data_IF_316803589319
#
_entry.id   IF_316803589319
#
_cell.length_a   1.000
_cell.length_b   1.000
_cell.length_c   1.000
_cell.angle_alpha   90.00
_cell.angle_beta   90.00
_cell.angle_gamma   90.00
#
_symmetry.space_group_name_H-M   'P 1'
#
loop_
_entity.id
_entity.type
_entity.pdbx_description
1 polymer ?
#
# COMPACT_ATOMS: atom_id res chain seq x y z
N UNK A 1 4.95 31.22 6.32
CA UNK A 1 4.54 29.51 6.46
C UNK A 1 4.68 29.19 7.69
N UNK A 2 5.79 29.24 8.42
CA UNK A 2 5.59 28.99 9.82
C UNK A 2 4.37 29.31 10.69
N UNK A 3 3.80 30.42 10.89
CA UNK A 3 2.56 30.90 11.13
C UNK A 3 1.78 30.30 11.05
N UNK A 4 1.36 30.14 9.33
CA UNK A 4 0.20 29.52 9.12
C UNK A 4 0.15 28.10 8.68
N UNK A 5 1.43 27.53 9.25
CA UNK A 5 1.16 26.11 9.90
C UNK A 5 0.60 25.81 11.39
N UNK A 6 1.07 26.70 12.12
CA UNK A 6 1.10 26.60 13.54
C UNK A 6 -0.77 27.03 13.42
N UNK A 7 -1.51 28.31 12.88
CA UNK A 7 -2.65 28.28 12.89
C UNK A 7 -3.56 27.31 12.37
N UNK A 8 -3.22 26.57 11.11
CA UNK A 8 -4.11 25.53 11.26
C UNK A 8 -4.05 24.23 11.33
N UNK A 9 -2.93 24.35 12.36
CA UNK A 9 -2.55 22.97 13.55
C UNK A 9 -3.74 23.08 14.90
N UNK A 10 -3.53 24.10 15.22
CA UNK A 10 -4.08 24.59 15.98
C UNK A 10 -6.01 24.60 15.97
N UNK A 11 -6.27 24.90 14.47
CA UNK A 11 -7.72 24.26 14.63
C UNK A 11 -8.02 22.47 14.54
N UNK A 12 -6.68 22.19 13.57
CA UNK A 12 -7.07 20.86 13.65
C UNK A 12 -7.14 19.88 15.02
N UNK A 13 -6.02 20.29 15.51
CA UNK A 13 -5.48 19.25 17.19
C UNK A 13 -5.56 19.84 18.12
N UNK A 14 -6.86 19.99 18.74
CA UNK A 14 -7.58 20.48 20.07
C UNK A 14 -8.76 21.68 19.38
N UNK A 15 -8.74 22.05 18.04
CA UNK A 15 -9.89 23.20 17.52
C UNK A 15 -11.09 22.21 17.57
N UNK A 16 -11.46 21.17 16.95
CA UNK A 16 -12.58 20.23 16.90
C UNK A 16 -13.24 19.54 17.90
N UNK A 17 -14.76 19.64 18.36
CA UNK A 17 -15.62 19.18 19.03
C UNK A 17 -14.93 17.74 18.16
N UNK A 18 -14.87 16.70 18.89
CA UNK A 18 -15.05 15.11 18.49
C UNK A 18 -15.88 14.62 19.41
N UNK A 19 -16.99 14.72 18.77
CA UNK A 19 -18.26 13.84 19.88
C UNK A 19 -18.08 12.98 18.71
N UNK A 20 -19.00 12.34 19.47
CA UNK A 20 -19.47 10.29 19.04
C UNK A 20 -19.79 10.80 17.69
N UNK A 21 -20.99 11.62 17.61
CA UNK A 21 -21.72 11.79 16.07
C UNK A 21 -20.43 12.67 15.01
N UNK A 22 -19.96 13.74 15.49
CA UNK A 22 -18.66 13.69 14.57
C UNK A 22 -17.76 12.74 13.68
N UNK A 23 -17.65 11.51 14.80
CA UNK A 23 -16.76 10.75 14.65
C UNK A 23 -17.26 9.63 13.45
N UNK A 24 -18.89 9.57 14.22
CA UNK A 24 -19.56 8.73 12.92
C UNK A 24 -19.56 9.12 11.60
N UNK A 25 -19.98 10.47 11.86
CA UNK A 25 -20.01 11.46 10.21
C UNK A 25 -18.61 11.43 9.68
N UNK A 26 -17.23 11.60 10.39
CA UNK A 26 -16.25 11.59 9.71
C UNK A 26 -15.91 10.11 8.94
N UNK A 27 -16.28 8.87 9.76
CA UNK A 27 -16.15 8.09 9.52
C UNK A 27 -16.54 7.65 8.26
N UNK A 28 -17.98 7.95 8.04
CA UNK A 28 -18.76 8.39 7.10
C UNK A 28 -18.33 8.83 5.82
N UNK A 29 -17.90 9.90 6.08
CA UNK A 29 -17.33 11.04 4.85
C UNK A 29 -15.90 10.26 3.96
N UNK A 30 -15.47 9.59 4.90
CA UNK A 30 -13.60 9.04 5.09
C UNK A 30 -14.26 7.99 3.90
N UNK A 31 -14.84 6.86 4.52
CA UNK A 31 -15.34 5.65 3.74
C UNK A 31 -16.18 6.08 2.41
N UNK A 32 -16.90 6.91 1.76
CA UNK A 32 -17.90 6.97 1.18
C UNK A 32 -16.41 7.79 -0.02
N UNK A 33 -15.63 8.74 0.52
CA UNK A 33 -14.67 9.24 -0.53
C UNK A 33 -13.80 8.15 -0.75
N UNK A 34 -12.80 7.32 -0.34
CA UNK A 34 -12.20 6.27 -0.50
C UNK A 34 -12.91 5.36 -1.21
N UNK A 35 -14.09 4.84 -0.96
CA UNK A 35 -15.16 3.90 -1.82
C UNK A 35 -14.91 5.23 -3.38
N UNK A 36 -15.11 6.18 -3.61
CA UNK A 36 -15.76 6.78 -4.91
C UNK A 36 -14.30 6.73 -5.93
N UNK A 37 -13.10 6.96 -4.52
CA UNK A 37 -11.52 6.65 -5.58
C UNK A 37 -11.25 5.73 -6.12
N UNK A 38 -12.02 4.87 -5.48
CA UNK A 38 -11.60 3.30 -5.51
C UNK A 38 -12.01 2.87 -7.19
N UNK A 39 -13.48 3.51 -7.14
CA UNK A 39 -14.38 2.95 -8.23
C UNK A 39 -14.27 4.05 -9.42
N UNK A 40 -13.65 5.10 -9.01
CA UNK A 40 -14.19 6.26 -10.67
C UNK A 40 -12.81 6.94 -10.60
N UNK A 41 -11.30 6.58 -9.61
CA UNK A 41 -10.25 6.93 -10.17
C UNK A 41 -9.16 6.01 -10.56
N UNK A 42 -9.02 6.09 -12.41
CA UNK A 42 -7.67 5.45 -12.46
C UNK A 42 -6.06 5.07 -11.07
N UNK A 43 -5.48 4.12 -11.63
CA UNK A 43 -4.77 3.60 -10.03
C UNK A 43 -3.49 4.45 -10.07
N UNK A 44 -3.23 4.98 -11.30
CA UNK A 44 -1.88 5.73 -11.99
C UNK A 44 -2.33 7.24 -11.10
N UNK A 45 -3.35 7.27 -10.46
CA UNK A 45 -3.57 8.81 -10.81
C UNK A 45 -3.32 8.85 -8.41
N UNK A 46 -2.75 9.90 -8.13
CA UNK A 46 -2.48 10.31 -6.66
C UNK A 46 -3.89 10.51 -5.34
N UNK A 47 -5.35 10.56 -6.43
CA UNK A 47 -6.55 10.27 -5.73
C UNK A 47 -6.71 8.85 -5.67
N UNK A 48 -6.29 7.91 -6.48
CA UNK A 48 -6.51 6.53 -5.93
C UNK A 48 -5.94 5.96 -4.87
N UNK A 49 -4.42 6.96 -4.68
CA UNK A 49 -3.70 6.23 -3.30
C UNK A 49 -3.97 5.85 -1.99
N UNK A 50 -5.24 7.27 -1.89
CA UNK A 50 -5.92 6.21 -0.17
C UNK A 50 -6.66 5.33 0.03
N UNK A 51 -6.87 4.72 -1.58
CA UNK A 51 -7.24 3.15 -1.42
C UNK A 51 -6.45 2.28 -1.05
N UNK A 52 -4.57 2.11 -1.14
CA UNK A 52 -3.98 0.91 -1.39
C UNK A 52 -3.06 2.03 0.45
N UNK A 53 -2.52 2.76 0.35
CA UNK A 53 -2.11 3.55 1.49
C UNK A 53 -2.38 4.25 2.80
N UNK A 54 -1.42 4.33 3.74
CA UNK A 54 -2.09 4.24 5.07
C UNK A 54 -1.97 5.90 5.87
N UNK A 55 -0.92 6.59 5.00
CA UNK A 55 -1.03 7.98 5.04
C UNK A 55 -2.38 8.89 5.94
N UNK A 56 -3.31 8.88 5.12
CA UNK A 56 -3.83 10.06 4.99
C UNK A 56 -5.28 9.60 6.54
N UNK A 57 -4.60 7.84 6.52
CA UNK A 57 -5.68 6.99 7.65
C UNK A 57 -5.05 7.12 8.78
N UNK A 58 -3.84 7.26 9.01
CA UNK A 58 -3.16 7.69 10.16
C UNK A 58 -2.83 9.20 9.82
N UNK A 59 -2.88 10.13 9.21
CA UNK A 59 -3.58 11.65 9.92
C UNK A 59 -5.09 11.51 10.20
N UNK A 60 -6.08 10.98 9.67
CA UNK A 60 -7.32 11.03 10.64
C UNK A 60 -7.08 10.01 11.61
N UNK A 61 -6.37 9.30 12.13
CA UNK A 61 -6.07 9.10 13.15
C UNK A 61 -6.12 10.12 14.50
N UNK A 62 -4.32 10.57 13.93
CA UNK A 62 -4.12 11.73 15.09
C UNK A 62 -4.99 13.09 15.13
N UNK A 63 -5.46 13.39 13.86
CA UNK A 63 -6.61 14.28 13.85
C UNK A 63 -7.84 14.28 15.06
N UNK A 64 -8.39 12.66 15.26
CA UNK A 64 -9.42 12.32 16.38
C UNK A 64 -8.54 12.44 17.50
N UNK A 65 -7.21 11.33 18.37
CA UNK A 65 -6.95 11.87 18.95
C UNK A 65 -6.59 12.81 19.41
N UNK A 66 -6.03 13.71 18.72
CA UNK A 66 -5.68 15.09 19.51
C UNK A 66 -6.57 16.02 19.27
N UNK A 67 -7.99 15.67 19.72
CA UNK A 67 -9.05 16.22 19.70
C UNK A 67 -9.61 15.59 20.51
N UNK A 68 -9.31 14.78 21.70
CA UNK A 68 -9.77 13.66 22.83
C UNK A 68 -9.40 14.00 23.99
N UNK A 69 -10.49 14.07 24.96
CA UNK A 69 -9.79 14.78 26.56
C UNK A 69 -9.17 13.71 27.05
N UNK A 70 -9.20 12.26 27.20
CA UNK A 70 -8.53 10.86 27.49
C UNK A 70 -8.05 10.25 26.35
N UNK A 71 -6.97 9.08 26.96
CA UNK A 71 -6.57 8.29 26.57
C UNK A 71 -7.28 7.26 25.78
N UNK A 72 -8.44 7.11 26.80
CA UNK A 72 -9.51 5.79 26.78
C UNK A 72 -10.24 6.31 25.75
N UNK A 73 -10.44 7.59 25.87
CA UNK A 73 -11.30 8.40 24.78
C UNK A 73 -10.86 8.62 23.25
N UNK A 74 -9.84 8.52 23.45
CA UNK A 74 -9.10 8.70 22.03
C UNK A 74 -8.91 7.01 21.75
N UNK A 75 -8.48 6.27 22.16
CA UNK A 75 -8.57 4.73 21.86
C UNK A 75 -9.98 4.28 21.17
N UNK A 76 -11.04 4.73 21.93
CA UNK A 76 -12.70 4.29 21.68
C UNK A 76 -12.98 4.63 20.74
N UNK A 77 -12.61 6.17 20.21
CA UNK A 77 -13.29 6.75 18.82
C UNK A 77 -12.13 6.40 17.62
N UNK A 78 -10.96 6.73 17.84
CA UNK A 78 -10.72 5.84 16.24
C UNK A 78 -10.74 4.50 15.88
N UNK A 79 -10.62 3.77 17.65
CA UNK A 79 -11.08 2.24 17.11
C UNK A 79 -12.52 2.05 15.95
N UNK A 80 -13.59 3.01 16.67
CA UNK A 80 -15.05 3.13 16.51
C UNK A 80 -14.96 3.78 14.93
N UNK A 81 -14.43 5.10 14.48
CA UNK A 81 -13.89 5.93 13.61
C UNK A 81 -13.63 4.41 12.29
N UNK A 82 -12.34 3.56 12.52
CA UNK A 82 -11.89 2.39 11.56
C UNK A 82 -13.03 1.02 11.77
N UNK A 83 -13.28 0.84 12.95
CA UNK A 83 -14.68 0.12 12.67
C UNK A 83 -15.35 0.29 11.79
N UNK A 84 -16.05 1.71 11.65
CA UNK A 84 -17.34 1.88 11.04
C UNK A 84 -16.98 2.08 9.71
N UNK A 85 -15.50 2.77 9.14
CA UNK A 85 -14.97 2.78 7.89
C UNK A 85 -14.66 2.08 6.68
N UNK A 86 -14.04 1.06 7.42
CA UNK A 86 -13.27 -0.07 6.87
C UNK A 86 -13.85 -1.09 6.50
N UNK A 87 -15.59 -1.27 6.90
CA UNK A 87 -16.45 -2.05 6.15
C UNK A 87 -17.11 -1.16 5.26
N UNK A 88 -17.40 -0.06 5.73
CA UNK A 88 -18.29 0.57 4.58
C UNK A 88 -17.62 0.99 3.21
N UNK A 89 -16.31 0.60 3.37
CA UNK A 89 -15.67 1.00 1.94
C UNK A 89 -15.84 -0.37 1.20
N UNK A 90 -15.64 -1.42 1.36
CA UNK A 90 -16.59 -2.70 1.08
C UNK A 90 -17.23 -2.95 0.76
N UNK A 91 -18.31 -2.55 1.60
CA UNK A 91 -19.91 -2.20 1.12
C UNK A 91 -20.22 -1.47 -0.20
N UNK A 92 -19.54 -0.25 -0.44
CA UNK A 92 -19.80 0.20 -1.28
C UNK A 92 -19.32 0.32 -2.43
N UNK A 93 -17.98 -0.76 -2.46
CA UNK A 93 -16.93 -0.80 -3.53
C UNK A 93 -17.95 -2.41 -3.98
N UNK A 94 -18.75 -3.23 -3.33
CA UNK A 94 -18.95 -4.66 -3.85
C UNK A 94 -19.89 -4.71 -4.89
N UNK A 95 -20.43 -3.84 -4.99
CA UNK A 95 -21.70 -3.86 -5.87
C UNK A 95 -21.34 -3.31 -7.39
N UNK A 96 -20.38 -2.64 -7.37
CA UNK A 96 -19.82 -1.88 -8.58
C UNK A 96 -18.25 -2.33 -9.00
N UNK A 97 -17.51 -3.40 -8.19
CA UNK A 97 -16.44 -3.39 -8.44
C UNK A 97 -16.36 -4.96 -8.97
N UNK A 98 -15.55 -5.29 -10.15
CA UNK A 98 -15.01 -7.11 -10.80
C UNK A 98 -15.37 -7.94 -9.79
N UNK A 99 -14.23 -7.91 -9.26
CA UNK A 99 -14.02 -8.53 -7.88
C UNK A 99 -15.57 -9.06 -6.50
N UNK A 100 -16.71 -8.34 -7.10
CA UNK A 100 -17.78 -8.10 -6.20
C UNK A 100 -17.31 -8.66 -4.91
N UNK A 101 -18.05 -9.32 -3.75
CA UNK A 101 -17.95 -10.29 -2.59
C UNK A 101 -16.09 -10.46 -2.40
N UNK A 102 -15.43 -10.79 -3.65
CA UNK A 102 -14.41 -11.44 -2.79
C UNK A 102 -13.49 -10.52 -2.50
N UNK A 103 -13.49 -9.36 -2.77
CA UNK A 103 -13.12 -7.86 -1.88
C UNK A 103 -13.01 -8.24 -0.64
N UNK A 104 -14.30 -8.91 -0.09
CA UNK A 104 -13.94 -8.88 1.48
C UNK A 104 -13.14 -10.32 2.17
N UNK A 105 -11.94 -10.96 1.17
CA UNK A 105 -11.38 -11.76 1.57
C UNK A 105 -10.04 -10.90 2.32
N UNK A 106 -9.74 -9.50 1.84
CA UNK A 106 -9.08 -8.50 2.38
C UNK A 106 -9.74 -8.13 3.95
N UNK A 107 -10.81 -8.35 3.98
CA UNK A 107 -11.03 -7.70 5.66
C UNK A 107 -10.33 -8.54 6.99
N UNK A 108 -10.43 -9.90 7.04
CA UNK A 108 -9.27 -10.16 8.21
C UNK A 108 -8.42 -9.13 8.78
N UNK A 109 -7.40 -9.13 7.43
CA UNK A 109 -6.29 -8.36 7.67
C UNK A 109 -6.68 -6.85 8.02
N UNK A 110 -7.41 -6.35 7.26
CA UNK A 110 -8.25 -4.95 8.06
C UNK A 110 -9.00 -4.66 8.94
N UNK A 111 -9.47 -5.69 9.56
CA UNK A 111 -10.07 -6.37 10.83
C UNK A 111 -9.06 -6.34 12.19
N UNK A 112 -8.07 -6.64 12.22
CA UNK A 112 -6.66 -6.74 12.77
C UNK A 112 -6.22 -5.31 12.99
N UNK A 113 -6.19 -4.39 12.16
CA UNK A 113 -5.21 -3.13 11.90
C UNK A 113 -6.31 -2.05 12.87
N UNK A 114 -7.61 -2.43 12.45
CA UNK A 114 -8.94 -1.65 13.29
C UNK A 114 -8.67 -2.10 14.87
N UNK A 115 -8.87 -3.61 14.72
CA UNK A 115 -8.40 -3.48 16.37
C UNK A 115 -6.96 -2.99 17.02
N UNK A 116 -6.12 -2.63 16.20
CA UNK A 116 -4.48 -2.57 16.58
C UNK A 116 -4.64 -0.81 16.65
N UNK A 117 -5.40 0.23 15.95
CA UNK A 117 -5.77 1.28 16.30
C UNK A 117 -6.49 1.70 17.32
N UNK A 118 -6.71 0.73 18.12
CA UNK A 118 -7.11 1.41 19.78
C UNK A 118 -5.83 1.65 20.75
N UNK A 119 -5.08 0.81 21.18
CA UNK A 119 -3.94 0.75 21.66
C UNK A 119 -3.06 1.71 21.10
N UNK A 120 -2.74 1.85 19.73
CA UNK A 120 -2.14 2.92 18.79
C UNK A 120 -2.61 4.42 19.38
N UNK A 121 -3.58 4.69 19.45
CA UNK A 121 -4.03 5.73 19.35
C UNK A 121 -3.99 6.40 21.38
N UNK A 122 -4.26 5.12 21.58
CA UNK A 122 -4.07 5.16 23.37
C UNK A 122 -1.90 5.88 23.64
N UNK A 123 -1.64 5.11 23.05
CA UNK A 123 -0.12 5.81 22.88
C UNK A 123 0.06 7.39 21.87
N UNK A 124 -0.54 7.03 21.45
CA UNK A 124 -0.86 8.57 20.67
C UNK A 124 -1.10 9.62 21.33
N UNK A 125 -1.99 9.59 22.23
CA UNK A 125 -2.44 10.54 22.69
C UNK A 125 -1.56 11.27 23.73
N UNK A 126 -0.52 10.42 24.44
CA UNK A 126 0.64 11.06 25.23
C UNK A 126 0.91 12.16 24.30
N UNK A 127 1.13 12.13 22.99
CA UNK A 127 1.55 13.95 22.22
C UNK A 127 1.22 14.82 22.69
N UNK A 128 -0.35 14.74 23.96
CA UNK A 128 -0.39 16.02 24.17
C UNK A 128 0.22 16.44 25.49
N UNK A 129 1.13 15.68 25.93
CA UNK A 129 2.19 16.30 26.77
C UNK A 129 2.94 17.30 26.58
N UNK A 130 3.42 17.12 25.35
CA UNK A 130 4.14 18.07 24.24
C UNK A 130 6.02 18.16 25.64
N UNK A 131 6.51 16.98 24.93
CA UNK A 131 7.72 16.49 25.75
C UNK A 131 8.46 15.81 24.28
N UNK A 132 10.21 15.34 24.80
CA UNK A 132 10.75 15.36 23.86
C UNK A 132 9.96 13.69 24.00
N UNK A 133 9.47 12.91 24.75
CA UNK A 133 8.53 11.26 24.28
C UNK A 133 7.62 11.99 23.64
N UNK A 134 6.84 13.03 23.38
CA UNK A 134 6.27 12.69 22.54
C UNK A 134 6.57 13.21 21.14
N UNK A 135 7.60 13.55 20.96
CA UNK A 135 8.31 13.69 19.43
C UNK A 135 8.79 12.21 19.46
N UNK A 136 9.48 10.79 19.97
CA UNK A 136 9.39 9.82 19.89
C UNK A 136 8.36 8.78 19.24
N UNK A 137 7.04 9.27 19.98
CA UNK A 137 6.08 8.74 19.88
C UNK A 137 5.04 9.17 18.36
N UNK A 138 5.54 10.06 17.79
CA UNK A 138 4.85 11.17 16.87
C UNK A 138 5.98 10.47 15.34
N UNK A 139 7.21 10.68 16.06
CA UNK A 139 7.61 9.76 15.04
C UNK A 139 7.72 8.79 14.29
N UNK A 140 7.48 7.36 15.04
CA UNK A 140 6.66 6.24 14.78
C UNK A 140 5.52 6.49 13.86
N UNK A 141 4.27 7.16 13.82
CA UNK A 141 3.86 8.01 13.02
C UNK A 141 4.11 8.20 11.75
N UNK A 142 5.18 9.19 11.93
CA UNK A 142 5.56 10.07 10.59
C UNK A 142 6.35 8.91 9.55
N UNK A 143 7.34 7.85 10.25
CA UNK A 143 7.97 6.68 9.67
C UNK A 143 7.00 5.74 8.40
N UNK A 144 5.89 5.82 8.90
CA UNK A 144 4.57 5.54 8.05
C UNK A 144 4.14 6.49 6.81
N UNK A 145 4.28 7.84 7.23
CA UNK A 145 4.00 8.79 6.14
C UNK A 145 4.88 8.41 5.54
N UNK A 146 6.73 8.79 5.90
CA UNK A 146 7.80 8.57 5.02
C UNK A 146 7.58 7.53 4.06
N UNK A 147 7.25 6.26 4.69
CA UNK A 147 7.11 5.02 3.98
C UNK A 147 6.44 5.22 2.62
N UNK A 148 5.31 5.76 2.71
CA UNK A 148 4.14 5.65 1.66
C UNK A 148 5.01 6.82 0.93
N UNK A 149 5.44 8.21 1.41
CA UNK A 149 5.77 9.34 1.03
C UNK A 149 6.72 8.69 -0.01
N UNK A 150 8.13 7.76 0.29
CA UNK A 150 8.88 7.64 -0.60
C UNK A 150 8.49 6.60 -1.53
N UNK A 151 7.37 5.56 -1.07
CA UNK A 151 6.93 4.82 -2.35
C UNK A 151 6.40 5.57 -3.70
N UNK A 152 5.84 6.55 -3.24
CA UNK A 152 5.32 7.35 -4.11
C UNK A 152 6.59 7.90 -4.91
N UNK A 153 6.75 8.81 -4.11
CA UNK A 153 7.87 9.59 -4.92
C UNK A 153 8.88 9.01 -6.02
N UNK A 154 9.46 7.60 -5.80
CA UNK A 154 9.77 6.45 -6.84
C UNK A 154 8.79 5.76 -8.30
N UNK A 155 7.76 5.87 -7.02
CA UNK A 155 6.68 5.89 -8.34
C UNK A 155 6.24 7.24 -9.50
N UNK A 156 6.41 8.20 -9.04
CA UNK A 156 6.49 9.78 -9.64
C UNK A 156 7.72 9.84 -10.26
N UNK A 157 8.56 9.39 -10.28
CA UNK A 157 10.18 9.36 -10.78
C UNK A 157 10.30 8.31 -12.06
N UNK A 158 9.46 7.17 -12.37
CA UNK A 158 9.05 7.01 -13.05
C UNK A 158 7.93 7.19 -14.10
N UNK A 159 7.04 7.46 -13.23
CA UNK A 159 5.28 7.64 -14.29
C UNK A 159 5.16 9.43 -14.31
N UNK A 160 6.17 10.20 -14.52
CA UNK A 160 5.82 11.92 -14.19
C UNK A 160 4.35 12.11 -15.29
N UNK A 161 3.86 12.56 -14.11
CA UNK A 161 3.05 13.66 -13.20
C UNK A 161 2.51 12.33 -11.84
N UNK A 162 2.32 11.46 -12.11
CA UNK A 162 1.65 10.42 -11.72
C UNK A 162 2.04 10.25 -10.23
N UNK A 163 0.90 10.44 -9.02
CA UNK A 163 1.42 10.11 -7.48
C UNK A 163 2.01 11.74 -7.06
N UNK A 164 2.49 12.59 -8.25
CA UNK A 164 2.80 13.68 -7.58
C UNK A 164 1.93 14.53 -5.89
N UNK A 165 0.77 15.11 -6.49
CA UNK A 165 -0.19 15.40 -5.32
C UNK A 165 -0.10 14.41 -3.81
N UNK A 166 0.31 13.17 -4.32
CA UNK A 166 0.63 12.53 -2.89
C UNK A 166 2.00 12.11 -2.26
N UNK A 167 2.98 12.80 -2.99
CA UNK A 167 3.90 12.99 -2.59
C UNK A 167 4.49 14.46 -1.60
N UNK A 168 3.77 15.63 -2.16
CA UNK A 168 3.44 16.72 -1.99
C UNK A 168 2.89 16.98 -0.36
N UNK A 169 1.65 15.71 -0.50
CA UNK A 169 0.85 15.51 0.39
C UNK A 169 1.64 14.79 1.95
N UNK A 170 2.02 14.20 1.64
CA UNK A 170 2.92 13.13 2.64
C UNK A 170 4.27 14.65 3.05
N UNK A 171 4.89 14.99 2.06
CA UNK A 171 5.53 15.95 2.67
C UNK A 171 4.93 17.71 3.63
N UNK A 172 3.69 17.77 3.51
CA UNK A 172 2.68 18.69 3.50
C UNK A 172 2.88 18.25 4.99
N UNK A 173 2.30 16.91 5.53
CA UNK A 173 1.71 16.20 6.76
C UNK A 173 3.28 15.89 7.77
N UNK A 174 4.01 15.49 7.09
CA UNK A 174 5.31 15.20 8.21
C UNK A 174 5.51 17.10 8.69
N UNK A 175 5.45 17.98 7.42
CA UNK A 175 5.83 19.17 8.13
C UNK A 175 4.77 20.05 8.99
N UNK A 176 3.70 20.00 9.15
CA UNK A 176 2.29 20.02 9.29
C UNK A 176 2.01 19.49 11.09
N UNK A 177 2.61 17.88 10.79
CA UNK A 177 2.40 17.26 11.98
C UNK A 177 3.98 18.00 12.90
N UNK A 178 5.08 17.84 12.78
CA UNK A 178 6.07 18.30 13.69
C UNK A 178 5.75 19.88 14.18
N UNK A 179 5.87 20.81 13.07
CA UNK A 179 5.51 21.98 13.63
C UNK A 179 4.24 22.20 14.43
N UNK A 180 3.07 21.83 13.91
CA UNK A 180 1.82 21.48 14.92
C UNK A 180 1.92 20.89 16.25
N UNK A 181 2.53 19.65 16.33
CA UNK A 181 2.06 19.51 17.10
C UNK A 181 3.31 18.69 18.20
N UNK A 182 4.65 19.61 18.00
CA UNK A 182 6.16 19.36 18.69
C UNK A 182 6.65 20.68 19.04
N UNK A 183 6.69 20.65 20.12
CA UNK A 183 6.79 22.16 20.54
C UNK A 183 8.46 22.17 20.75
N UNK A 184 8.96 23.19 20.89
CA UNK A 184 10.45 24.04 20.51
C UNK A 184 11.20 23.03 19.90
N UNK A 185 12.31 23.62 19.58
CA UNK A 185 13.48 23.25 18.71
C UNK A 185 13.81 22.10 18.82
N UNK A 186 14.43 21.65 19.81
CA UNK A 186 14.90 20.15 20.43
C UNK A 186 14.09 18.96 19.90
N UNK A 187 12.87 19.04 19.84
CA UNK A 187 11.78 17.47 19.40
C UNK A 187 11.47 17.67 18.52
N UNK A 188 11.42 19.18 17.68
CA UNK A 188 11.41 19.45 16.40
C UNK A 188 12.68 18.60 15.56
N UNK A 189 13.98 19.18 16.01
CA UNK A 189 15.22 18.68 15.11
C UNK A 189 15.34 17.11 15.19
N UNK A 190 15.06 16.51 16.38
CA UNK A 190 14.66 15.02 16.74
C UNK A 190 14.12 14.42 15.80
N UNK A 191 12.95 15.08 15.83
CA UNK A 191 11.80 14.26 14.83
C UNK A 191 12.25 14.51 13.57
N UNK A 192 12.87 15.42 12.87
CA UNK A 192 13.46 15.83 11.41
C UNK A 192 14.34 14.76 11.36
N UNK A 193 15.31 14.75 12.40
CA UNK A 193 16.65 13.52 12.24
C UNK A 193 15.96 12.02 12.00
N UNK A 194 15.06 12.04 13.09
CA UNK A 194 14.26 10.26 12.41
C UNK A 194 13.73 10.32 10.96
N UNK A 195 12.98 11.28 11.11
CA UNK A 195 12.38 11.80 9.04
C UNK A 195 13.64 10.97 8.45
N UNK A 196 14.77 11.82 8.91
CA UNK A 196 15.76 11.93 8.03
C UNK A 196 16.52 10.60 7.34
N UNK A 197 16.56 10.11 8.87
CA UNK A 197 17.25 8.46 8.71
C UNK A 197 16.23 7.54 8.47
N UNK A 198 14.84 7.53 8.61
CA UNK A 198 14.05 7.10 7.71
C UNK A 198 13.87 6.66 6.59
N UNK A 199 13.83 8.29 5.69
CA UNK A 199 14.29 8.70 4.30
C UNK A 199 15.22 8.10 3.40
N UNK A 200 16.53 8.02 4.65
CA UNK A 200 17.70 7.35 3.93
C UNK A 200 17.34 5.88 3.75
N UNK A 201 17.28 5.37 5.35
CA UNK A 201 16.83 3.78 5.26
C UNK A 201 16.04 2.90 3.61
N UNK A 202 14.65 3.72 3.63
CA UNK A 202 13.70 3.42 2.58
C UNK A 202 14.34 3.86 1.23
N UNK A 203 15.13 4.94 0.82
CA UNK A 203 15.50 5.57 -0.34
C UNK A 203 16.92 4.33 -0.55
N UNK A 204 17.81 3.60 0.09
CA UNK A 204 18.88 2.64 0.40
C UNK A 204 18.33 1.56 -0.28
N UNK A 205 17.10 1.18 0.86
CA UNK A 205 16.66 -0.13 0.25
C UNK A 205 15.87 0.26 -1.37
N UNK A 206 15.39 0.78 -1.40
CA UNK A 206 14.67 0.86 -3.22
C UNK A 206 15.80 0.62 -3.76
N UNK A 207 17.77 0.71 -3.48
CA UNK A 207 18.71 0.48 -4.63
C UNK A 207 19.09 -0.92 -4.35
N UNK A 208 18.94 -1.69 -3.02
CA UNK A 208 19.81 -2.70 -2.59
C UNK A 208 18.74 -3.91 -2.62
N UNK A 209 17.44 -3.60 -2.72
CA UNK A 209 16.02 -4.93 -2.62
C UNK A 209 15.67 -4.46 -4.29
N UNK A 210 15.45 -5.32 -5.10
CA UNK A 210 14.85 -5.34 -6.57
C UNK A 210 13.31 -4.90 -6.05
N UNK A 211 12.86 -3.61 -6.76
CA UNK A 211 11.78 -3.05 -6.36
C UNK A 211 10.87 -3.71 -6.99
N UNK A 212 9.51 -4.26 -6.35
CA UNK A 212 8.02 -5.43 -7.15
C UNK A 212 7.64 -4.41 -7.38
N UNK A 213 7.24 -4.07 -8.50
CA UNK A 213 6.46 -3.19 -9.02
C UNK A 213 4.93 -3.59 -9.41
N UNK A 214 5.28 -5.03 -9.62
CA UNK A 214 3.40 -5.73 -9.49
C UNK A 214 3.88 -7.28 -9.68
N UNK A 215 2.69 -7.68 -8.33
CA UNK A 215 2.95 -9.17 -8.07
C UNK A 215 1.30 -9.54 -9.06
N UNK A 216 1.67 -10.84 -9.36
CA UNK A 216 0.40 -11.59 -10.21
C UNK A 216 0.23 -12.87 -9.84
N UNK A 217 -0.98 -13.20 -9.42
CA UNK A 217 -0.67 -14.58 -9.31
C UNK A 217 -1.87 -14.97 -10.83
N UNK A 218 -0.53 -15.92 -11.83
CA UNK A 218 -1.13 -15.96 -12.69
C UNK A 218 -1.99 -17.87 -12.49
N UNK A 219 -3.40 -17.96 -12.58
CA UNK A 219 -4.19 -19.52 -12.20
C UNK A 219 -4.05 -19.92 -13.87
N UNK A 220 -3.38 -21.35 -13.58
CA UNK A 220 -3.01 -21.83 -14.53
C UNK A 220 -4.24 -23.35 -14.71
N UNK A 221 -4.82 -23.47 -15.47
CA UNK A 221 -5.55 -24.90 -15.77
C UNK A 221 -4.89 -26.03 -15.72
N UNK A 222 -5.65 -26.42 -13.83
CA UNK A 222 -4.91 -27.57 -13.13
C UNK A 222 -4.88 -28.95 -14.63
N UNK A 223 -5.66 -28.93 -15.13
CA UNK A 223 -5.58 -30.23 -16.04
C UNK A 223 -4.68 -30.58 -16.72
N UNK A 224 -4.16 -29.36 -17.18
CA UNK A 224 -2.86 -29.32 -18.18
C UNK A 224 -1.48 -29.18 -17.39
N UNK A 225 -1.51 -28.26 -16.11
CA UNK A 225 -0.50 -28.01 -15.62
C UNK A 225 -0.90 -28.46 -13.83
N UNK A 226 -0.98 -29.53 -13.77
CA UNK A 226 -0.54 -30.40 -12.59
C UNK A 226 0.47 -29.40 -11.57
N UNK A 227 0.39 -28.29 -11.35
CA UNK A 227 1.14 -27.70 -10.56
C UNK A 227 1.59 -28.13 -9.15
N UNK A 228 3.09 -28.95 -8.97
CA UNK A 228 3.52 -29.02 -7.65
C UNK A 228 4.60 -28.06 -6.82
N UNK A 229 4.96 -28.53 -5.55
CA UNK A 229 6.16 -27.67 -4.99
C UNK A 229 7.42 -28.15 -5.48
N UNK A 230 7.38 -29.49 -6.43
CA UNK A 230 8.49 -29.57 -7.34
C UNK A 230 9.07 -29.31 -8.99
N UNK A 231 8.13 -28.79 -9.21
CA UNK A 231 8.45 -27.89 -10.50
C UNK A 231 9.75 -26.60 -10.65
N UNK A 232 10.18 -26.79 -11.32
CA UNK A 232 11.13 -25.96 -11.82
C UNK A 232 10.97 -24.67 -12.45
N UNK A 233 10.26 -23.30 -12.10
CA UNK A 233 10.38 -22.14 -12.49
C UNK A 233 11.49 -21.08 -12.60
N UNK A 234 12.05 -20.84 -13.58
CA UNK A 234 13.11 -20.00 -14.38
C UNK A 234 12.52 -18.85 -15.33
N UNK A 235 12.42 -17.39 -14.57
CA UNK A 235 12.12 -16.56 -15.55
C UNK A 235 13.58 -16.42 -17.05
N UNK A 236 12.91 -16.04 -18.03
CA UNK A 236 13.95 -15.58 -18.87
C UNK A 236 15.27 -14.41 -18.63
N UNK A 237 14.71 -13.57 -18.03
CA UNK A 237 15.19 -12.47 -17.31
C UNK A 237 15.32 -12.13 -16.05
N UNK A 238 15.47 -12.69 -15.11
CA UNK A 238 15.03 -12.45 -13.56
C UNK A 238 15.70 -10.57 -13.32
N UNK A 239 15.88 -9.61 -14.20
CA UNK A 239 16.03 -8.01 -14.26
C UNK A 239 15.01 -7.59 -14.03
N UNK A 240 13.84 -8.52 -14.82
CA UNK A 240 12.39 -8.09 -15.54
C UNK A 240 11.24 -8.81 -14.41
N UNK A 241 11.21 -10.16 -14.51
CA UNK A 241 10.49 -10.49 -13.38
C UNK A 241 11.54 -11.59 -12.40
N UNK A 242 10.99 -11.88 -11.62
CA UNK A 242 10.87 -13.46 -10.86
C UNK A 242 9.60 -13.77 -11.13
N UNK A 243 9.57 -15.75 -10.70
CA UNK A 243 8.19 -16.19 -10.11
C UNK A 243 8.50 -17.55 -9.82
N UNK A 244 7.63 -17.92 -8.93
CA UNK A 244 7.69 -19.20 -7.93
C UNK A 244 6.25 -19.41 -7.69
N UNK A 245 5.96 -20.69 -7.25
CA UNK A 245 4.90 -21.80 -6.79
C UNK A 245 4.26 -21.31 -5.79
N UNK A 246 3.07 -20.61 -5.47
CA UNK A 246 2.45 -20.38 -4.29
C UNK A 246 1.11 -20.92 -4.43
N UNK A 247 0.50 -21.64 -2.71
CA UNK A 247 -0.50 -22.21 -2.82
C UNK A 247 -1.51 -20.91 -2.43
N UNK A 248 -2.45 -20.29 -3.12
CA UNK A 248 -3.55 -19.23 -2.83
C UNK A 248 -4.86 -19.53 -2.71
N UNK A 249 -5.62 -18.78 -2.68
CA UNK A 249 -7.13 -18.90 -1.59
C UNK A 249 -7.63 -19.86 -2.39
N UNK A 250 -7.71 -19.65 -3.98
CA UNK A 250 -7.98 -20.40 -5.31
C UNK A 250 -7.14 -21.34 -5.50
N UNK A 251 -6.43 -22.33 -5.18
CA UNK A 251 -5.59 -23.14 -5.79
C UNK A 251 -4.20 -22.86 -5.95
N UNK A 252 -3.59 -24.11 -6.15
CA UNK A 252 -1.87 -23.66 -6.95
C UNK A 252 -1.88 -22.47 -7.69
N UNK A 253 -1.32 -21.73 -7.60
CA UNK A 253 -0.80 -20.41 -8.86
C UNK A 253 0.98 -20.24 -9.03
N UNK A 254 0.88 -19.92 -9.89
CA UNK A 254 2.32 -19.14 -10.36
C UNK A 254 2.34 -17.62 -10.01
N UNK A 255 3.09 -17.61 -8.97
CA UNK A 255 3.32 -15.63 -8.40
C UNK A 255 4.71 -15.41 -9.36
N UNK A 256 3.93 -14.49 -10.01
CA UNK A 256 5.30 -13.42 -10.59
C UNK A 256 5.25 -12.00 -10.02
N UNK A 257 6.34 -12.10 -10.00
CA UNK A 257 6.66 -10.56 -9.27
C UNK A 257 7.83 -9.66 -10.72
N UNK A 258 7.10 -8.93 -10.98
CA UNK A 258 7.72 -7.80 -11.90
C UNK A 258 8.18 -7.14 -11.16
N UNK A 259 9.72 -6.60 -11.43
CA UNK A 259 10.42 -5.47 -10.94
C UNK A 259 10.52 -4.69 -11.88
N UNK A 260 10.21 -4.63 -13.66
CA UNK A 260 10.16 -3.70 -14.98
C UNK A 260 9.32 -4.35 -14.93
N UNK A 261 8.09 -3.58 -15.17
CA UNK A 261 6.70 -3.57 -16.25
C UNK A 261 6.72 -4.00 -17.62
N UNK A 262 7.58 -4.98 -18.08
CA UNK A 262 7.55 -5.36 -19.71
C UNK A 262 7.60 -6.73 -19.83
N UNK A 263 7.73 -7.05 -20.84
CA UNK A 263 7.70 -8.76 -21.56
C UNK A 263 8.77 -9.74 -20.81
N UNK A 264 8.21 -10.75 -20.14
CA UNK A 264 9.23 -11.65 -19.53
C UNK A 264 8.57 -12.76 -20.05
N UNK A 265 9.63 -14.02 -20.45
CA UNK A 265 9.20 -15.49 -20.65
C UNK A 265 9.53 -16.16 -19.37
N UNK A 266 8.17 -16.63 -18.78
CA UNK A 266 8.76 -18.04 -17.83
C UNK A 266 8.37 -19.55 -18.20
N UNK A 267 9.65 -19.76 -18.03
CA UNK A 267 9.76 -21.74 -18.42
C UNK A 267 9.68 -21.99 -17.11
N UNK A 268 8.90 -23.29 -17.37
CA UNK A 268 8.34 -24.80 -16.24
C UNK A 268 8.52 -25.77 -16.76
N UNK A 269 9.39 -26.15 -15.46
CA UNK A 269 9.94 -27.55 -15.97
C UNK A 269 9.15 -28.69 -14.80
N UNK A 270 8.61 -29.67 -15.32
CA UNK A 270 7.75 -30.53 -14.50
C UNK A 270 8.48 -31.30 -13.69
N UNK A 271 8.10 -32.47 -13.60
CA UNK A 271 8.82 -33.64 -12.74
C UNK A 271 9.79 -34.31 -13.86
N UNK A 272 9.30 -34.38 -14.44
CA UNK A 272 9.66 -35.07 -16.15
C UNK A 272 10.28 -34.57 -16.63
N UNK A 273 10.91 -33.41 -16.81
CA UNK A 273 11.55 -32.34 -17.09
C UNK A 273 10.69 -32.45 -18.60
N UNK A 274 9.58 -32.01 -18.58
CA UNK A 274 9.02 -31.33 -19.85
C UNK A 274 8.78 -29.72 -19.89
N UNK A 275 9.10 -29.01 -20.70
CA UNK A 275 9.22 -27.45 -20.67
C UNK A 275 8.33 -27.14 -21.12
N UNK A 276 7.56 -26.20 -20.25
CA UNK A 276 6.53 -25.51 -20.17
C UNK A 276 6.62 -23.75 -20.52
N UNK A 277 6.33 -23.46 -21.95
CA UNK A 277 6.51 -21.76 -21.80
C UNK A 277 5.56 -21.03 -21.98
N UNK A 278 5.78 -20.05 -20.77
CA UNK A 278 4.37 -18.59 -20.65
C UNK A 278 5.27 -17.53 -21.09
N UNK A 279 4.61 -16.56 -21.86
CA UNK A 279 5.19 -15.28 -22.47
C UNK A 279 4.42 -14.47 -21.62
N UNK A 280 4.35 -13.66 -20.59
CA UNK A 280 3.50 -12.83 -19.53
C UNK A 280 3.84 -11.62 -20.12
N UNK A 281 2.77 -11.13 -20.19
CA UNK A 281 3.16 -9.48 -20.60
C UNK A 281 2.39 -8.37 -19.75
N UNK A 282 3.31 -7.43 -19.27
CA UNK A 282 2.92 -6.21 -18.37
C UNK A 282 2.74 -5.11 -19.13
N UNK A 283 1.88 -4.72 -18.94
CA UNK A 283 1.50 -3.27 -19.79
C UNK A 283 1.68 -2.28 -18.85
N UNK A 284 1.82 -0.74 -19.68
CA UNK A 284 2.04 0.36 -19.09
C UNK A 284 1.41 0.59 -18.05
N UNK A 285 -0.23 0.09 -18.32
CA UNK A 285 -1.83 0.44 -17.27
C UNK A 285 -1.18 -0.60 -16.09
N UNK A 286 0.01 -1.54 -16.24
CA UNK A 286 -0.04 -2.68 -15.51
C UNK A 286 -0.81 -3.84 -15.61
N UNK A 287 -1.47 -3.85 -16.43
CA UNK A 287 -2.39 -4.92 -16.97
C UNK A 287 -1.23 -6.35 -17.16
N UNK A 288 -1.94 -7.58 -16.63
CA UNK A 288 -0.71 -8.81 -17.11
C UNK A 288 -1.42 -9.32 -17.74
N UNK A 289 -0.59 -9.85 -18.95
CA UNK A 289 -1.54 -11.01 -19.85
C UNK A 289 -0.57 -11.99 -20.03
N UNK A 290 -0.91 -13.32 -19.87
CA UNK A 290 -0.33 -14.35 -20.46
C UNK A 290 -0.59 -15.34 -21.17
N UNK A 291 0.35 -15.05 -22.28
CA UNK A 291 0.19 -15.96 -23.55
C UNK A 291 1.07 -17.39 -23.45
N UNK A 292 0.36 -18.28 -23.88
CA UNK A 292 0.76 -19.78 -24.01
C UNK A 292 1.85 -19.77 -25.09
N UNK A 293 2.96 -19.98 -25.03
CA UNK A 293 4.04 -20.73 -26.24
C UNK A 293 3.68 -22.16 -26.66
N UNK A 294 3.28 -21.91 -27.93
CA UNK A 294 2.79 -23.59 -28.31
C UNK A 294 4.29 -23.72 -28.73
N UNK A 295 4.49 -25.59 -28.22
CA UNK A 295 6.03 -25.99 -27.97
C UNK A 295 6.27 -26.18 -29.71
N UNK A 296 7.49 -25.41 -30.06
CA UNK A 296 8.43 -25.73 -31.46
C UNK A 296 8.47 -27.08 -31.22
N UNK A 297 7.71 -28.02 -31.68
CA UNK A 297 8.59 -29.52 -32.22
C UNK A 297 9.28 -29.12 -33.18
N UNK A 298 10.56 -29.25 -32.35
CA UNK A 298 11.62 -29.49 -33.84
C UNK A 298 11.19 -30.98 -34.25
N UNK A 299 10.71 -31.86 -35.31
CA UNK A 299 10.71 -32.56 -35.86
C UNK A 299 12.45 -32.97 -36.02
N UNK A 300 13.22 -33.27 -35.04
CA UNK A 300 14.43 -33.96 -35.31
C UNK A 300 13.54 -35.35 -36.91
N UNK A 301 13.99 -35.28 -37.93
CA UNK A 301 13.62 -35.99 -39.37
C UNK A 301 13.24 -35.73 -40.31
N UNK A 302 13.64 -34.24 -41.27
CA UNK A 302 13.10 -34.65 -42.59
C UNK A 302 14.49 -33.95 -43.47
N UNK A 303 15.03 -34.89 -44.44
CA UNK A 303 16.09 -34.42 -44.89
C UNK A 303 16.06 -33.23 -45.79
N UNK A 304 17.05 -32.41 -45.84
CA UNK A 304 16.74 -31.17 -46.77
C UNK A 304 17.20 -31.71 -47.98
N UNK A 305 15.86 -31.35 -48.51
CA UNK A 305 15.75 -31.01 -50.29
C UNK A 305 16.48 -29.55 -50.65
N UNK A 306 17.74 -29.70 -51.18
CA UNK A 306 18.20 -29.23 -52.33
C UNK A 306 18.18 -27.81 -51.16
#
# INVERSE_FOLDING_TARGET
>A
MKELIEKIAAKLFGGLNMSWKSVILFALGAAVYTALMALLVPQSSSFHDIVVTSELWAMFGIIIFMNCKSPNEAAAKVFVFFLISQPLIYLFQIPFHKNGANLLTHYPFWFLITVLTAPAAWIGWQIHHRSVTSALILSLGLIIIIYYGMHYFFCMTVHFPAHLLTVLLCIAEVLLLIYGLLPGWHSRRLAFILCFIAAMIFGIRRFTVPFVDKTVAVQLDENKYPLDHTWLVIPRNESVSTADFAYTLDGPALIVHFYNCSNNVITMFDNERHEYRLDIHCDEDLNVYVEERKPYFHIFGQPIQR
#
